data_IF_555684776388
#
_entry.id   IF_555684776388
#
_cell.length_a   1.000
_cell.length_b   1.000
_cell.length_c   1.000
_cell.angle_alpha   90.00
_cell.angle_beta   90.00
_cell.angle_gamma   90.00
#
_symmetry.space_group_name_H-M   'P 1'
#
loop_
_entity.id
_entity.type
_entity.pdbx_description
1 polymer ?
#
# COMPACT_ATOMS: atom_id res chain seq x y z
N UNK A 1 -16.44 15.27 -17.49
CA UNK A 1 -16.80 14.55 -16.30
C UNK A 1 -16.71 15.15 -14.76
N UNK A 2 -17.90 15.14 -13.64
CA UNK A 2 -17.79 15.89 -12.74
C UNK A 2 -16.64 15.26 -12.21
N UNK A 3 -15.37 15.79 -11.35
CA UNK A 3 -14.66 15.07 -10.30
C UNK A 3 -15.69 15.06 -9.44
N UNK A 4 -15.41 13.59 -8.56
CA UNK A 4 -16.23 12.96 -7.49
C UNK A 4 -16.11 14.14 -6.25
N UNK A 5 -17.14 14.24 -5.82
CA UNK A 5 -17.28 15.24 -4.56
C UNK A 5 -16.63 14.99 -3.21
N UNK A 6 -16.19 13.65 -3.26
CA UNK A 6 -15.47 13.28 -2.02
C UNK A 6 -13.89 13.16 -2.61
N UNK A 7 -13.01 13.86 -2.35
CA UNK A 7 -11.35 13.83 -2.59
C UNK A 7 -10.93 12.57 -1.80
N UNK A 8 -10.27 11.92 -2.90
CA UNK A 8 -9.97 10.80 -2.87
C UNK A 8 -8.37 10.39 -1.77
N UNK A 9 -8.33 9.64 -1.00
CA UNK A 9 -7.26 9.07 -0.25
C UNK A 9 -6.55 8.18 -1.14
N UNK A 10 -5.18 7.92 -1.58
CA UNK A 10 -4.83 6.66 -2.11
C UNK A 10 -3.80 6.21 -1.50
N UNK A 11 -4.21 5.14 -0.75
CA UNK A 11 -3.73 4.46 0.11
C UNK A 11 -2.06 3.65 0.02
N UNK A 12 -1.79 3.30 -0.98
CA UNK A 12 -0.70 2.72 -2.00
C UNK A 12 0.16 3.39 -2.54
N UNK A 13 0.84 4.05 -3.10
CA UNK A 13 1.45 4.42 -4.15
C UNK A 13 2.66 5.25 -3.82
N UNK A 14 3.63 4.96 -5.36
CA UNK A 14 5.09 5.11 -5.49
C UNK A 14 5.67 6.17 -6.56
N UNK A 15 5.82 6.92 -6.08
CA UNK A 15 6.94 7.86 -7.60
C UNK A 15 8.09 7.44 -7.55
N UNK A 16 8.03 6.55 -9.08
CA UNK A 16 9.36 6.02 -9.53
C UNK A 16 9.99 7.34 -10.36
N UNK A 17 10.75 7.69 -9.33
CA UNK A 17 12.07 8.50 -9.91
C UNK A 17 12.62 7.97 -11.45
N UNK A 18 13.47 8.98 -12.31
CA UNK A 18 14.46 8.53 -13.77
C UNK A 18 15.28 7.59 -13.08
N UNK A 19 15.95 8.21 -11.86
CA UNK A 19 16.79 7.82 -11.58
C UNK A 19 16.68 6.06 -10.97
N UNK A 20 15.41 6.16 -10.21
CA UNK A 20 15.34 4.80 -9.43
C UNK A 20 14.85 3.59 -10.59
N UNK A 21 13.69 4.50 -11.81
CA UNK A 21 13.56 3.65 -12.51
C UNK A 21 14.98 2.78 -14.10
N UNK A 22 16.07 3.18 -13.45
CA UNK A 22 17.07 2.59 -14.17
C UNK A 22 17.92 1.57 -13.41
N UNK A 23 17.02 1.47 -12.47
CA UNK A 23 17.87 0.03 -11.38
C UNK A 23 16.27 -0.88 -11.38
N UNK A 24 15.42 -0.63 -12.23
CA UNK A 24 13.85 -1.19 -11.58
C UNK A 24 14.21 -2.45 -12.24
N UNK A 25 14.11 -3.47 -11.36
CA UNK A 25 14.47 -5.02 -12.30
C UNK A 25 13.55 -5.03 -13.07
N UNK A 26 13.62 -6.87 -14.26
CA UNK A 26 13.19 -7.22 -15.16
C UNK A 26 11.69 -7.47 -14.69
N UNK A 27 11.75 -8.60 -13.48
CA UNK A 27 10.54 -9.22 -13.01
C UNK A 27 9.42 -8.19 -12.81
N UNK A 28 9.36 -6.90 -12.82
CA UNK A 28 8.50 -5.73 -12.75
C UNK A 28 7.85 -5.11 -14.46
N UNK A 29 8.78 -5.72 -15.26
CA UNK A 29 7.97 -5.38 -16.44
C UNK A 29 6.93 -5.88 -17.11
N UNK A 30 6.62 -6.96 -16.66
CA UNK A 30 5.59 -7.97 -17.30
C UNK A 30 4.57 -7.53 -16.71
N UNK A 31 4.09 -7.09 -15.44
CA UNK A 31 3.01 -6.45 -14.97
C UNK A 31 2.57 -5.12 -15.67
N UNK A 32 3.76 -4.24 -15.35
CA UNK A 32 3.89 -2.79 -16.11
C UNK A 32 2.80 -3.13 -17.37
N UNK A 33 3.82 -3.64 -18.37
CA UNK A 33 3.59 -3.81 -19.90
C UNK A 33 1.68 -4.06 -19.49
N UNK A 34 1.69 -5.19 -19.15
CA UNK A 34 0.41 -5.83 -19.20
C UNK A 34 -1.06 -4.75 -18.19
N UNK A 35 -1.16 -3.60 -17.75
CA UNK A 35 -1.84 -2.88 -17.39
C UNK A 35 -1.64 -1.29 -18.32
N UNK A 36 -0.22 -1.35 -18.94
CA UNK A 36 0.22 -0.53 -19.85
C UNK A 36 0.50 1.04 -19.46
N UNK A 37 1.16 0.88 -18.28
CA UNK A 37 2.34 1.75 -17.46
C UNK A 37 3.93 1.62 -17.62
N UNK A 38 4.23 0.99 -18.47
CA UNK A 38 5.54 0.39 -18.86
C UNK A 38 6.75 1.41 -19.22
N UNK A 39 6.43 2.63 -19.82
CA UNK A 39 6.61 4.08 -19.85
C UNK A 39 7.18 4.51 -18.15
N UNK A 40 5.95 4.22 -17.30
CA UNK A 40 6.57 4.80 -15.77
C UNK A 40 7.39 4.38 -15.36
N UNK A 41 7.85 2.77 -15.51
CA UNK A 41 8.51 2.18 -14.90
C UNK A 41 10.27 2.24 -15.52
N UNK A 42 10.09 2.34 -17.01
CA UNK A 42 11.27 2.71 -17.86
C UNK A 42 12.21 4.23 -17.51
N UNK A 43 11.10 4.96 -17.67
CA UNK A 43 11.73 6.28 -17.68
C UNK A 43 10.93 7.28 -16.49
N UNK A 44 10.68 6.66 -15.57
CA UNK A 44 10.56 7.24 -14.40
C UNK A 44 9.29 8.66 -14.58
N UNK A 45 9.40 9.24 -13.28
CA UNK A 45 8.56 10.52 -13.53
C UNK A 45 9.48 11.42 -12.46
N UNK A 46 8.83 12.74 -12.53
CA UNK A 46 9.19 13.85 -11.36
C UNK A 46 7.52 14.04 -11.00
N UNK A 47 7.97 13.88 -9.40
CA UNK A 47 6.79 14.46 -8.09
C UNK A 47 5.82 15.26 -8.35
N UNK A 48 6.20 16.32 -9.21
CA UNK A 48 4.87 17.03 -10.20
C UNK A 48 4.33 16.33 -11.11
N UNK A 49 4.68 15.60 -12.02
CA UNK A 49 3.52 14.99 -13.00
C UNK A 49 2.91 13.76 -12.13
N UNK A 50 3.62 12.97 -10.85
CA UNK A 50 2.10 12.75 -10.07
C UNK A 50 1.28 13.80 -9.50
N UNK A 51 1.64 14.91 -8.50
CA UNK A 51 0.60 15.85 -8.07
C UNK A 51 -0.39 16.23 -9.44
N UNK A 52 0.32 16.09 -11.21
CA UNK A 52 -0.58 16.90 -11.92
C UNK A 52 -1.77 15.66 -12.19
N UNK A 53 -1.16 14.27 -12.14
CA UNK A 53 -2.32 13.38 -12.36
C UNK A 53 -3.46 13.35 -11.13
N UNK A 54 -2.54 13.22 -9.87
CA UNK A 54 -3.56 13.32 -8.40
C UNK A 54 -4.69 14.49 -8.62
N UNK A 55 -3.82 15.77 -9.18
CA UNK A 55 -5.03 17.31 -9.49
C UNK A 55 -6.08 16.73 -10.25
N UNK A 56 -5.71 16.40 -11.74
CA UNK A 56 -6.88 15.98 -12.63
C UNK A 56 -7.98 14.73 -12.02
N UNK A 57 -7.34 13.83 -11.28
CA UNK A 57 -8.31 12.65 -11.34
C UNK A 57 -9.12 12.98 -9.94
N UNK A 58 -8.65 13.97 -9.22
CA UNK A 58 -9.51 14.34 -7.78
C UNK A 58 -9.20 13.62 -6.79
N UNK A 59 -8.05 13.22 -6.45
CA UNK A 59 -7.05 13.03 -5.72
C UNK A 59 -6.73 13.28 -4.72
N UNK A 60 -7.46 13.93 -3.52
CA UNK A 60 -6.40 15.06 -2.79
C UNK A 60 -5.11 14.73 -2.30
N UNK A 61 -5.21 13.53 -1.54
CA UNK A 61 -3.58 12.92 -0.93
C UNK A 61 -3.32 11.94 -1.37
N UNK A 62 -1.79 11.62 -1.24
CA UNK A 62 -1.35 9.66 -1.38
C UNK A 62 -0.59 9.67 -0.29
N UNK A 63 -0.71 8.38 0.14
CA UNK A 63 0.56 7.81 1.03
C UNK A 63 1.33 7.18 0.21
N UNK A 64 2.56 8.16 0.40
CA UNK A 64 3.83 7.63 -0.51
C UNK A 64 4.63 6.87 0.56
N UNK A 65 5.12 5.60 -0.34
CA UNK A 65 5.57 4.47 -0.02
C UNK A 65 6.93 4.66 -0.44
N UNK A 66 8.34 4.26 0.36
CA UNK A 66 9.70 3.89 0.40
C UNK A 66 9.32 2.75 -0.38
N UNK A 67 10.43 2.03 -1.34
CA UNK A 67 10.64 1.02 -1.67
C UNK A 67 12.04 0.80 -2.22
N UNK A 68 12.46 -0.50 -1.58
CA UNK A 68 13.57 -0.70 -1.47
C UNK A 68 14.08 -2.22 -1.89
N UNK A 69 14.28 -2.61 -3.16
CA UNK A 69 14.53 -3.95 -3.61
C UNK A 69 15.27 -3.89 -4.10
N UNK A 70 16.48 -4.71 -3.73
CA UNK A 70 17.50 -4.96 -4.86
C UNK A 70 18.59 -3.28 -4.78
N UNK A 71 18.71 -2.90 -6.08
CA UNK A 71 19.33 -1.64 -6.57
C UNK A 71 18.26 -0.35 -6.83
N UNK A 72 16.90 -0.69 -6.35
CA UNK A 72 16.07 -0.11 -6.60
C UNK A 72 16.00 0.76 -4.83
N UNK A 73 15.96 2.03 -5.31
CA UNK A 73 16.14 3.00 -4.09
C UNK A 73 15.09 4.52 -4.36
N UNK A 74 13.98 4.12 -3.50
CA UNK A 74 12.58 5.15 -3.37
C UNK A 74 13.25 5.46 -2.09
N UNK A 75 13.96 6.29 -1.29
CA UNK A 75 14.60 6.11 0.20
C UNK A 75 13.41 6.64 1.13
N UNK A 76 13.45 6.52 2.40
CA UNK A 76 12.94 6.86 3.35
C UNK A 76 13.26 8.90 3.17
N UNK A 77 14.32 9.21 3.28
CA UNK A 77 14.85 10.27 2.76
C UNK A 77 14.60 11.31 1.87
N UNK A 78 13.94 10.28 0.78
CA UNK A 78 12.96 10.98 -0.21
C UNK A 78 12.15 11.41 -0.28
N UNK A 79 11.32 10.20 0.10
CA UNK A 79 9.55 10.67 0.53
C UNK A 79 9.04 11.44 1.58
N UNK A 80 10.28 11.61 2.46
CA UNK A 80 10.20 12.42 3.40
C UNK A 80 10.59 13.48 3.14
N UNK A 81 11.46 14.03 2.10
CA UNK A 81 11.56 15.61 1.45
C UNK A 81 10.56 15.54 0.97
N UNK A 82 9.86 15.15 0.00
CA UNK A 82 8.38 15.36 -0.90
C UNK A 82 7.13 15.05 0.11
N UNK A 83 7.46 14.67 1.06
CA UNK A 83 6.14 14.91 2.61
C UNK A 83 6.22 16.05 2.71
N UNK A 84 7.35 16.87 3.30
CA UNK A 84 7.66 18.04 4.00
C UNK A 84 7.44 19.49 2.80
N UNK A 85 7.69 19.00 1.34
CA UNK A 85 7.70 20.49 0.05
C UNK A 85 6.34 20.02 0.10
N UNK A 86 5.17 19.11 0.07
CA UNK A 86 3.71 18.94 -0.64
C UNK A 86 2.96 18.44 1.12
N UNK A 87 3.00 18.51 2.23
CA UNK A 87 2.52 18.15 3.31
C UNK A 87 1.09 18.24 3.59
N UNK A 88 0.24 18.79 2.21
CA UNK A 88 -1.40 18.78 1.70
C UNK A 88 -1.64 18.00 0.88
N UNK A 89 -0.31 17.11 0.15
CA UNK A 89 -0.41 16.08 -0.83
C UNK A 89 -0.30 14.72 -0.26
N UNK A 90 0.88 14.47 0.41
CA UNK A 90 1.40 13.29 0.85
C UNK A 90 1.67 12.95 2.54
N UNK A 91 1.29 12.04 2.42
CA UNK A 91 1.63 11.48 4.03
C UNK A 91 2.35 10.28 3.77
N UNK A 92 3.34 10.42 4.20
CA UNK A 92 5.06 9.42 4.31
C UNK A 92 4.17 8.04 4.79
N UNK A 93 4.84 7.00 3.75
CA UNK A 93 5.22 5.57 3.72
C UNK A 93 6.89 4.63 3.84
N UNK A 94 7.59 4.58 5.02
CA UNK A 94 8.88 4.20 4.86
C UNK A 94 8.69 2.73 4.54
N UNK A 95 10.19 1.90 3.92
CA UNK A 95 10.50 0.90 4.28
C UNK A 95 11.28 0.68 4.73
N UNK A 96 11.89 -0.52 5.37
CA UNK A 96 13.09 -1.34 5.70
C UNK A 96 13.27 -3.05 5.49
N UNK A 97 14.21 -3.11 5.59
CA UNK A 97 14.70 -4.49 5.08
C UNK A 97 14.77 -5.78 6.00
N UNK A 98 13.86 -6.27 6.50
CA UNK A 98 13.65 -6.99 7.79
C UNK A 98 14.84 -8.39 7.97
N UNK A 99 15.58 -8.45 6.67
CA UNK A 99 16.42 -9.35 7.11
C UNK A 99 18.05 -8.49 7.13
N UNK A 100 17.83 -7.23 7.68
CA UNK A 100 19.15 -6.82 7.63
C UNK A 100 19.45 -6.98 9.60
N UNK A 101 20.31 -6.39 9.88
CA UNK A 101 20.90 -6.47 11.29
C UNK A 101 19.30 -5.66 12.42
N UNK A 102 19.33 -6.18 13.28
CA UNK A 102 17.90 -6.07 14.27
C UNK A 102 17.88 -4.54 14.59
N UNK A 103 19.21 -4.66 15.01
CA UNK A 103 19.32 -3.05 15.66
C UNK A 103 19.04 -1.80 14.57
N UNK A 104 19.90 -2.18 13.50
CA UNK A 104 19.72 -1.17 12.18
C UNK A 104 18.24 -0.79 11.98
N UNK A 105 17.61 -2.26 11.47
CA UNK A 105 15.81 -2.30 11.23
C UNK A 105 15.24 -0.95 12.47
N UNK A 106 15.07 -1.21 13.57
CA UNK A 106 14.75 -0.76 14.56
C UNK A 106 15.17 0.86 14.90
N UNK A 107 16.10 1.49 14.52
CA UNK A 107 16.94 2.58 14.75
C UNK A 107 16.00 2.80 13.17
N UNK A 108 16.42 2.57 12.30
CA UNK A 108 15.66 3.13 11.07
C UNK A 108 14.34 3.68 10.89
N UNK A 109 13.51 2.45 11.88
CA UNK A 109 11.59 2.92 11.59
C UNK A 109 11.27 3.85 12.95
N UNK A 110 12.72 4.22 13.63
CA UNK A 110 12.23 4.83 14.86
C UNK A 110 13.19 6.86 14.10
N UNK A 111 13.71 6.38 13.40
CA UNK A 111 14.48 7.69 12.24
C UNK A 111 13.24 8.38 11.54
N UNK A 112 12.52 7.41 10.83
CA UNK A 112 11.56 7.52 9.81
C UNK A 112 10.10 7.98 10.83
N UNK A 113 10.14 7.72 11.74
CA UNK A 113 8.87 8.53 12.24
C UNK A 113 9.61 9.59 12.88
N UNK A 114 10.67 9.49 13.80
CA UNK A 114 10.99 10.61 14.78
C UNK A 114 11.30 12.17 14.19
N UNK A 115 12.23 11.47 13.00
CA UNK A 115 12.84 12.33 12.18
C UNK A 115 12.74 13.03 11.11
N UNK A 116 12.16 12.03 9.98
CA UNK A 116 11.62 12.38 8.80
C UNK A 116 10.10 12.14 8.98
N UNK A 117 9.36 12.25 9.87
CA UNK A 117 7.73 12.25 9.79
C UNK A 117 7.03 11.13 9.22
N UNK A 118 7.59 9.78 8.88
CA UNK A 118 6.41 9.28 8.17
C UNK A 118 5.68 8.15 9.04
N UNK A 119 4.51 8.38 8.66
CA UNK A 119 3.73 7.74 9.69
C UNK A 119 3.12 6.30 8.88
N UNK A 120 3.87 5.69 9.02
CA UNK A 120 3.39 4.05 8.22
C UNK A 120 4.92 3.36 7.71
N UNK A 121 4.88 2.00 7.84
CA UNK A 121 5.64 1.45 7.07
C UNK A 121 4.86 -0.14 6.61
N UNK A 122 6.02 0.31 5.13
CA UNK A 122 5.77 -0.89 4.05
C UNK A 122 6.49 -2.27 4.06
N UNK A 123 5.98 -3.35 3.83
CA UNK A 123 6.42 -3.98 3.85
C UNK A 123 6.42 -5.31 2.50
N UNK A 124 7.04 -5.74 2.19
CA UNK A 124 6.95 -7.05 0.59
C UNK A 124 7.63 -8.21 1.00
N UNK A 125 7.02 -9.22 1.32
CA UNK A 125 6.92 -10.47 2.04
C UNK A 125 7.76 -11.02 0.82
N UNK A 126 7.70 -11.41 -0.75
CA UNK A 126 7.68 -11.65 -1.71
C UNK A 126 9.51 -11.07 -2.07
N UNK A 127 10.14 -9.93 -1.59
CA UNK A 127 11.31 -9.12 -1.93
C UNK A 127 12.09 -9.59 -0.83
N UNK A 128 11.65 -10.22 0.05
CA UNK A 128 12.70 -10.77 1.65
C UNK A 128 13.33 -12.16 1.26
N UNK A 129 12.80 -12.90 0.45
CA UNK A 129 13.16 -14.43 0.49
C UNK A 129 14.76 -14.52 -0.12
N UNK A 130 14.73 -15.59 -0.68
CA UNK A 130 15.73 -16.32 -1.79
C UNK A 130 15.44 -16.10 -3.38
N UNK A 131 14.61 -15.27 -3.39
CA UNK A 131 14.37 -15.10 -5.09
C UNK A 131 13.11 -16.34 -5.54
N UNK A 132 13.19 -17.28 -4.78
CA UNK A 132 12.41 -18.65 -5.04
C UNK A 132 11.00 -18.75 -3.98
N UNK A 133 11.73 -18.21 -3.06
CA UNK A 133 10.43 -18.25 -2.02
C UNK A 133 10.61 -16.85 -0.82
N UNK A 134 9.13 -16.20 -0.76
CA UNK A 134 9.24 -14.78 0.05
C UNK A 134 9.68 -15.25 1.24
N UNK A 135 10.01 -14.32 2.29
CA UNK A 135 9.68 -13.96 3.79
C UNK A 135 8.17 -14.64 4.40
N UNK A 136 7.29 -15.19 5.10
CA UNK A 136 6.09 -15.09 5.18
C UNK A 136 6.09 -13.75 6.32
N UNK A 137 4.97 -13.50 6.53
CA UNK A 137 5.27 -12.30 8.06
C UNK A 137 5.08 -12.83 9.20
N UNK A 138 4.52 -13.94 9.47
CA UNK A 138 5.24 -14.75 10.73
C UNK A 138 6.17 -15.15 11.17
N UNK A 139 7.60 -14.73 10.12
CA UNK A 139 8.62 -15.16 10.57
C UNK A 139 9.45 -13.78 11.53
N UNK A 140 9.75 -15.03 12.32
CA UNK A 140 10.67 -13.74 13.51
C UNK A 140 11.60 -12.60 13.30
N UNK A 141 11.58 -12.68 11.71
CA UNK A 141 12.62 -11.59 11.69
C UNK A 141 11.54 -10.27 11.55
N UNK A 142 10.54 -10.21 11.41
CA UNK A 142 9.17 -9.38 11.40
C UNK A 142 9.08 -8.81 12.88
N UNK A 143 9.10 -10.00 13.64
CA UNK A 143 8.16 -9.55 15.22
C UNK A 143 8.93 -8.15 15.64
N UNK A 144 10.21 -7.73 16.07
CA UNK A 144 10.72 -6.60 16.43
C UNK A 144 10.43 -5.79 15.69
N UNK A 145 10.17 -5.73 14.68
CA UNK A 145 9.24 -4.23 13.46
C UNK A 145 7.96 -4.17 14.11
N UNK A 146 7.11 -5.52 14.44
CA UNK A 146 5.65 -5.25 14.68
C UNK A 146 5.88 -4.70 15.94
N UNK A 147 6.61 -5.01 17.20
CA UNK A 147 6.53 -4.10 18.09
C UNK A 147 7.00 -2.62 17.98
N UNK A 148 7.79 -2.57 17.51
CA UNK A 148 8.23 -1.25 17.46
C UNK A 148 7.46 -0.49 16.62
N UNK A 149 6.81 -0.33 15.96
CA UNK A 149 5.55 -0.15 15.01
C UNK A 149 4.36 0.19 16.30
N UNK A 150 3.72 -0.99 16.83
CA UNK A 150 3.18 -0.53 17.95
C UNK A 150 3.47 0.03 19.21
N UNK A 151 4.83 0.59 19.21
CA UNK A 151 5.48 1.52 20.44
C UNK A 151 5.29 2.15 19.49
N UNK A 152 5.56 2.77 18.51
CA UNK A 152 5.48 4.29 17.56
C UNK A 152 4.16 4.74 16.78
N UNK A 153 3.14 4.01 17.05
CA UNK A 153 1.53 4.22 17.03
C UNK A 153 0.97 4.46 15.49
N UNK A 154 2.25 3.31 14.69
CA UNK A 154 2.05 3.74 13.19
C UNK A 154 1.44 2.52 12.65
N UNK A 155 0.74 2.30 11.64
CA UNK A 155 0.25 1.03 10.85
C UNK A 155 1.29 0.58 10.06
N UNK A 156 1.55 -0.77 9.62
CA UNK A 156 1.92 -1.73 9.25
C UNK A 156 1.54 -1.94 7.72
N UNK A 157 1.54 -1.79 6.59
CA UNK A 157 0.60 -2.19 5.67
C UNK A 157 1.69 -3.01 4.37
N UNK A 158 1.87 -4.45 4.52
CA UNK A 158 1.55 -5.70 3.77
C UNK A 158 1.36 -6.07 3.03
N UNK A 159 2.26 -6.22 1.71
CA UNK A 159 1.78 -6.86 0.33
C UNK A 159 1.18 -8.23 0.75
N UNK A 160 0.17 -8.52 0.27
CA UNK A 160 -0.68 -9.68 -0.05
C UNK A 160 -1.20 -10.49 -0.94
N UNK A 161 -1.35 -11.16 -1.40
CA UNK A 161 -1.92 -12.13 -2.11
C UNK A 161 -0.90 -12.40 -3.19
N UNK A 162 -1.39 -12.53 -4.45
CA UNK A 162 -0.04 -13.26 -5.42
C UNK A 162 0.32 -11.59 -6.41
N UNK A 163 2.00 -11.99 -6.23
CA UNK A 163 2.89 -10.90 -6.82
C UNK A 163 2.71 -10.63 -8.24
N UNK A 164 2.61 -9.05 -8.48
CA UNK A 164 2.53 -8.65 -9.90
C UNK A 164 3.98 -8.98 -10.73
N UNK A 165 4.66 -8.71 -9.85
CA UNK A 165 6.26 -8.89 -10.65
C UNK A 165 6.41 -10.84 -10.66
N UNK A 166 7.13 -11.33 -11.41
CA UNK A 166 7.83 -12.60 -11.59
C UNK A 166 8.66 -13.15 -10.31
N UNK A 167 8.04 -13.21 -9.09
CA UNK A 167 8.38 -13.35 -7.86
C UNK A 167 7.16 -14.27 -7.20
N UNK A 168 7.59 -15.30 -5.88
CA UNK A 168 7.18 -16.00 -5.45
C UNK A 168 5.52 -15.38 -4.92
N UNK A 169 4.66 -15.91 -4.98
CA UNK A 169 3.35 -15.77 -4.62
C UNK A 169 2.96 -15.80 -2.85
N UNK A 170 3.18 -17.27 -2.27
CA UNK A 170 2.57 -17.66 -1.37
C UNK A 170 2.92 -16.83 0.12
N UNK A 171 4.15 -16.12 -0.03
CA UNK A 171 4.38 -15.76 1.24
C UNK A 171 3.60 -14.18 1.38
N UNK A 172 2.95 -14.01 0.21
CA UNK A 172 1.99 -13.09 0.83
C UNK A 172 0.87 -13.40 1.29
N UNK A 173 0.44 -15.14 1.57
CA UNK A 173 -1.07 -15.59 1.74
C UNK A 173 -1.62 -14.79 2.85
N UNK A 174 -2.90 -14.33 2.66
CA UNK A 174 -3.42 -13.57 3.84
C UNK A 174 -3.55 -14.33 5.33
N UNK A 175 -4.05 -15.40 5.31
CA UNK A 175 -4.20 -16.13 6.41
C UNK A 175 -2.69 -16.05 7.59
N UNK A 176 -1.07 -15.73 7.07
CA UNK A 176 -0.33 -15.44 7.90
C UNK A 176 -0.43 -13.96 8.90
N UNK A 177 -1.35 -13.30 8.34
CA UNK A 177 -1.96 -12.08 9.05
C UNK A 177 -2.29 -12.37 10.14
N UNK A 178 -2.99 -13.71 10.50
CA UNK A 178 -4.21 -13.97 11.47
C UNK A 178 -3.07 -14.14 12.28
N UNK A 179 -1.98 -14.52 12.76
CA UNK A 179 -1.40 -14.97 14.09
C UNK A 179 -0.19 -13.66 14.10
N UNK A 180 -0.17 -12.42 13.61
CA UNK A 180 0.52 -11.57 13.55
C UNK A 180 -0.57 -10.45 14.10
N UNK A 181 -2.05 -10.92 13.97
CA UNK A 181 -2.89 -9.76 14.31
C UNK A 181 -3.14 -10.11 15.87
N UNK A 182 -3.40 -11.49 16.06
CA UNK A 182 -3.71 -11.98 17.14
C UNK A 182 -2.11 -11.79 18.44
N UNK A 183 -0.88 -11.98 17.88
CA UNK A 183 0.18 -11.30 18.85
C UNK A 183 0.56 -9.69 18.85
N UNK A 184 -0.11 -9.29 17.84
CA UNK A 184 0.05 -7.66 18.25
C UNK A 184 -1.01 -6.60 17.98
N UNK A 185 -1.98 -7.04 18.97
CA UNK A 185 -3.65 -6.68 18.72
C UNK A 185 -3.94 -4.94 18.51
N UNK A 186 -2.86 -4.25 18.98
CA UNK A 186 -2.44 -2.91 18.99
C UNK A 186 -2.15 -2.39 17.41
N UNK A 187 -1.54 -3.27 16.96
CA UNK A 187 -0.94 -2.86 15.79
C UNK A 187 -2.11 -2.64 14.89
N UNK A 188 -2.10 -1.94 14.15
CA UNK A 188 -2.92 -1.60 12.68
C UNK A 188 -2.41 -2.79 11.82
N UNK A 189 -2.70 -3.09 11.29
CA UNK A 189 -2.10 -4.18 10.06
C UNK A 189 -3.31 -3.76 8.66
N UNK A 190 -2.37 -3.55 7.32
CA UNK A 190 -2.99 -3.51 6.26
C UNK A 190 -1.95 -4.27 4.73
N UNK A 191 -3.85 -5.33 4.78
CA UNK A 191 -3.24 -6.16 3.80
C UNK A 191 -3.50 -5.64 2.71
N UNK A 192 -1.93 -5.42 1.53
CA UNK A 192 -2.52 -5.06 0.69
C UNK A 192 -3.35 -5.68 -0.79
N UNK A 193 -3.18 -5.41 -1.58
CA UNK A 193 -3.91 -5.75 -3.13
C UNK A 193 -5.04 -6.88 -3.06
N UNK A 194 -6.41 -6.19 -2.31
CA UNK A 194 -7.11 -7.28 -1.82
C UNK A 194 -6.94 -8.76 -1.69
N UNK A 195 -5.74 -9.59 -1.13
CA UNK A 195 -4.88 -10.54 -1.16
C UNK A 195 -5.07 -11.80 -2.15
N UNK A 196 -5.64 -10.84 -3.29
CA UNK A 196 -6.03 -12.10 -4.74
C UNK A 196 -5.01 -13.06 -4.74
N UNK A 197 -5.45 -14.13 -5.07
CA UNK A 197 -6.42 -14.83 -5.58
C UNK A 197 -6.91 -14.75 -4.05
N UNK A 198 -6.60 -14.87 -3.02
CA UNK A 198 -6.93 -15.67 -1.32
C UNK A 198 -7.81 -14.51 -0.51
N UNK A 199 -8.82 -13.49 -1.72
CA UNK A 199 -9.33 -12.14 -1.21
C UNK A 199 -10.70 -12.54 -0.01
N UNK A 200 -11.12 -13.90 -0.45
CA UNK A 200 -12.34 -14.49 0.69
C UNK A 200 -11.32 -14.61 2.24
N UNK A 201 -10.11 -15.50 2.27
CA UNK A 201 -9.19 -15.16 3.35
C UNK A 201 -8.78 -13.68 3.91
N UNK A 202 -9.09 -12.71 2.77
CA UNK A 202 -8.45 -11.68 3.20
C UNK A 202 -9.63 -10.55 4.41
N UNK A 203 -11.06 -11.02 3.34
CA UNK A 203 -11.72 -10.57 4.07
C UNK A 203 -12.41 -11.24 5.13
N UNK A 204 -12.50 -12.33 5.85
CA UNK A 204 -12.36 -12.81 6.60
C UNK A 204 -11.63 -12.54 8.68
N UNK A 205 -10.24 -12.25 7.59
CA UNK A 205 -9.43 -11.81 8.49
C UNK A 205 -9.61 -10.02 9.09
N UNK A 206 -10.39 -8.97 7.61
CA UNK A 206 -10.63 -7.98 8.24
C UNK A 206 -11.68 -7.99 9.10
N UNK A 207 -12.44 -8.55 8.60
CA UNK A 207 -13.65 -9.14 9.99
C UNK A 207 -13.76 -9.53 11.39
N UNK A 208 -12.69 -10.77 11.38
CA UNK A 208 -11.99 -11.51 12.45
C UNK A 208 -11.76 -10.19 13.36
N UNK A 209 -10.33 -9.67 12.78
CA UNK A 209 -9.57 -8.83 13.66
C UNK A 209 -9.89 -7.10 13.03
N UNK A 210 -10.07 -6.91 14.65
CA UNK A 210 -10.73 -5.06 14.79
C UNK A 210 -9.09 -4.42 14.02
N UNK A 211 -8.07 -4.58 14.10
CA UNK A 211 -6.99 -4.29 13.90
C UNK A 211 -6.38 -4.30 12.58
N UNK A 212 -7.30 -5.26 11.84
CA UNK A 212 -6.64 -5.27 10.49
C UNK A 212 -7.70 -5.07 9.50
N UNK A 213 -7.14 -4.63 8.11
CA UNK A 213 -7.44 -3.69 7.32
C UNK A 213 -7.25 -4.08 5.95
N UNK A 214 -8.14 -3.52 4.55
CA UNK A 214 -7.53 -4.52 3.40
C UNK A 214 -7.25 -2.81 2.44
N UNK A 215 -6.29 -2.89 1.76
CA UNK A 215 -6.31 -2.40 0.52
C UNK A 215 -6.31 -2.91 -0.71
N UNK A 216 -7.09 -1.80 -1.88
CA UNK A 216 -7.40 -2.21 -3.09
C UNK A 216 -6.73 -2.17 -4.39
N UNK A 217 -5.01 -1.53 -3.70
CA UNK A 217 -3.84 -1.30 -4.72
C UNK A 217 -4.01 -2.85 -5.87
N UNK A 218 -3.42 -2.27 -6.79
CA UNK A 218 -3.12 -3.33 -8.16
C UNK A 218 -4.49 -3.82 -8.63
N UNK A 219 -5.57 -3.81 -7.99
CA UNK A 219 -6.99 -4.20 -8.13
C UNK A 219 -8.20 -2.94 -8.62
N UNK A 220 -7.81 -3.21 -9.80
CA UNK A 220 -9.07 -2.40 -10.57
C UNK A 220 -10.64 -2.80 -9.67
N UNK A 221 -11.51 -2.00 -9.98
CA UNK A 221 -12.72 -2.23 -8.78
C UNK A 221 -13.88 -2.78 -10.01
N UNK A 222 -13.22 -3.02 -11.52
CA UNK A 222 -14.12 -3.80 -12.34
C UNK A 222 -13.76 -5.59 -12.27
N UNK A 223 -12.35 -5.57 -11.63
CA UNK A 223 -12.87 -6.83 -11.72
C UNK A 223 -12.59 -7.43 -10.23
N UNK A 224 -12.73 -7.05 -9.30
CA UNK A 224 -13.44 -7.14 -8.35
C UNK A 224 -15.04 -8.17 -8.26
N UNK A 225 -14.64 -9.44 -7.68
CA UNK A 225 -16.13 -10.48 -7.43
C UNK A 225 -17.04 -10.05 -6.48
N UNK A 226 -18.05 -10.38 -6.86
CA UNK A 226 -19.29 -9.62 -6.05
C UNK A 226 -18.96 -9.70 -4.76
N UNK A 227 -19.01 -11.10 -3.93
CA UNK A 227 -18.51 -11.04 -2.31
C UNK A 227 -17.88 -9.83 -2.16
N UNK A 228 -16.69 -8.90 -2.50
CA UNK A 228 -16.20 -8.28 -2.07
C UNK A 228 -16.71 -6.91 -2.19
N UNK A 229 -17.65 -6.54 -3.55
CA UNK A 229 -18.68 -5.71 -3.88
C UNK A 229 -19.66 -5.55 -2.70
N UNK A 230 -20.09 -6.30 -2.11
CA UNK A 230 -21.03 -7.02 -1.00
C UNK A 230 -20.26 -6.68 0.00
N UNK A 231 -19.25 -7.38 0.46
CA UNK A 231 -18.66 -6.35 1.85
C UNK A 231 -17.95 -5.33 2.04
N UNK A 232 -17.39 -4.62 1.10
CA UNK A 232 -17.23 -2.92 1.24
C UNK A 232 -18.49 -2.24 0.93
N UNK A 233 -19.93 -2.37 0.26
CA UNK A 233 -21.00 -2.18 0.27
C UNK A 233 -21.60 -2.18 1.39
N UNK A 234 -21.13 -2.63 2.48
CA UNK A 234 -22.37 -3.81 3.78
C UNK A 234 -20.82 -3.81 5.17
N UNK A 235 -20.85 -5.23 5.68
CA UNK A 235 -20.42 -5.28 6.83
C UNK A 235 -19.19 -5.11 7.23
N UNK A 236 -18.47 -4.84 5.67
CA UNK A 236 -16.64 -4.73 5.58
C UNK A 236 -16.35 -3.05 5.09
N UNK A 237 -17.51 -2.44 5.13
CA UNK A 237 -17.23 -0.75 5.04
C UNK A 237 -16.32 -0.15 5.71
N UNK A 238 -15.74 -0.64 6.60
CA UNK A 238 -15.12 0.23 7.55
C UNK A 238 -13.64 -0.17 7.27
N UNK A 239 -13.37 -1.15 7.17
CA UNK A 239 -12.16 -2.07 6.91
C UNK A 239 -11.61 -2.06 5.20
N UNK A 240 -11.86 -1.07 4.37
CA UNK A 240 -11.53 -1.33 2.73
C UNK A 240 -10.84 0.08 3.06
N UNK A 241 -9.35 0.04 2.58
CA UNK A 241 -9.11 1.67 1.85
C UNK A 241 -8.78 1.61 0.56
N UNK A 242 -9.31 2.48 0.10
CA UNK A 242 -8.72 2.73 -1.33
C UNK A 242 -7.34 2.66 -1.61
N UNK A 243 -7.16 1.94 -3.04
CA UNK A 243 -5.07 2.42 -3.16
C UNK A 243 -5.32 2.18 -4.84
N UNK A 244 -4.37 2.42 -5.37
CA UNK A 244 -3.83 2.01 -6.72
C UNK A 244 -2.61 1.52 -7.43
N UNK A 245 -1.57 1.66 -6.25
CA UNK A 245 -0.89 1.03 -6.53
C UNK A 245 0.19 1.69 -7.78
N UNK A 246 -0.15 3.11 -7.68
CA UNK A 246 0.35 4.42 -8.62
C UNK A 246 1.84 4.18 -8.66
N UNK A 247 2.52 3.72 -9.83
CA UNK A 247 2.28 4.39 -11.26
C UNK A 247 1.79 3.36 -11.42
N UNK A 248 1.77 2.16 -11.10
CA UNK A 248 0.54 0.43 -11.98
C UNK A 248 -0.31 1.08 -12.35
N UNK A 249 -1.00 1.84 -11.88
CA UNK A 249 -2.62 1.80 -12.00
C UNK A 249 -3.03 3.62 -12.13
N UNK A 250 -3.56 4.27 -13.39
CA UNK A 250 -3.62 5.44 -13.62
C UNK A 250 -4.56 5.94 -12.00
N UNK A 251 -4.61 7.11 -11.15
CA UNK A 251 -5.77 7.28 -10.37
C UNK A 251 -6.98 7.34 -11.21
N UNK A 252 -7.11 7.95 -12.05
CA UNK A 252 -8.98 8.35 -12.74
C UNK A 252 -9.20 6.73 -13.48
N UNK A 253 -8.45 6.21 -13.98
CA UNK A 253 -8.95 4.93 -14.30
C UNK A 253 -9.81 4.00 -13.03
N UNK A 254 -8.88 4.25 -11.72
CA UNK A 254 -9.13 3.51 -10.62
C UNK A 254 -10.16 3.90 -9.75
N UNK A 255 -10.62 5.24 -9.65
CA UNK A 255 -11.80 6.25 -9.69
C UNK A 255 -12.88 5.94 -10.25
N UNK A 256 -13.00 5.56 -11.60
CA UNK A 256 -14.25 5.46 -13.17
C UNK A 256 -14.68 4.22 -12.52
N UNK A 257 -13.70 3.24 -12.37
CA UNK A 257 -13.69 2.19 -12.07
C UNK A 257 -14.91 1.68 -10.55
N UNK A 258 -14.60 2.53 -9.91
CA UNK A 258 -15.53 2.70 -8.21
C UNK A 258 -16.68 3.30 -8.45
N UNK A 259 -16.57 4.64 -9.48
CA UNK A 259 -17.97 5.05 -9.46
C UNK A 259 -18.75 4.06 -10.36
N UNK A 260 -18.21 3.27 -11.58
CA UNK A 260 -18.81 2.29 -11.65
C UNK A 260 -20.18 1.39 -11.11
N UNK A 261 -19.32 0.74 -9.71
CA UNK A 261 -19.85 0.34 -8.75
C UNK A 261 -21.46 0.61 -8.39
N UNK A 262 -22.01 2.03 -8.14
CA UNK A 262 -22.81 2.35 -7.77
C UNK A 262 -22.89 2.15 -6.29
N UNK A 263 -21.79 2.27 -5.66
CA UNK A 263 -22.15 1.77 -3.98
C UNK A 263 -22.56 2.65 -3.83
N UNK A 264 -23.34 2.15 -2.50
CA UNK A 264 -24.64 3.43 -1.35
C UNK A 264 -23.12 4.47 -1.00
N UNK A 265 -23.48 5.83 -0.82
CA UNK A 265 -22.86 7.02 -0.87
C UNK A 265 -21.69 6.90 0.63
N UNK A 266 -22.62 6.41 1.71
CA UNK A 266 -21.42 6.10 2.74
C UNK A 266 -20.64 5.20 2.43
N UNK A 267 -20.71 3.90 1.63
CA UNK A 267 -19.59 3.28 2.01
C UNK A 267 -18.35 3.67 0.72
N UNK A 268 -19.33 4.35 -0.14
CA UNK A 268 -17.95 4.88 -1.25
C UNK A 268 -16.97 5.91 -0.45
N UNK A 269 -17.82 6.91 0.35
CA UNK A 269 -17.02 7.98 0.74
C UNK A 269 -16.25 7.17 2.14
N UNK A 270 -16.62 6.03 2.78
CA UNK A 270 -15.63 5.20 3.49
C UNK A 270 -14.15 5.01 2.77
N UNK A 271 -14.65 4.05 1.82
CA UNK A 271 -13.71 3.56 0.99
C UNK A 271 -12.49 4.77 0.28
N UNK A 272 -13.14 5.69 -0.31
CA UNK A 272 -12.37 6.32 -1.00
C UNK A 272 -11.30 7.50 0.27
N UNK A 273 -11.99 7.75 1.31
CA UNK A 273 -11.55 8.52 1.84
C UNK A 273 -11.93 8.14 3.69
N UNK A 274 -12.64 7.95 3.98
CA UNK A 274 -12.67 8.30 5.98
C UNK A 274 -11.85 7.14 6.20
N UNK A 275 -11.48 5.92 5.54
CA UNK A 275 -11.21 5.19 6.29
C UNK A 275 -9.20 5.08 6.64
N UNK A 276 -8.87 5.84 5.07
CA UNK A 276 -7.78 6.02 4.93
C UNK A 276 -7.24 7.04 5.96
N UNK A 277 -7.95 7.96 6.18
CA UNK A 277 -7.95 9.21 7.40
C UNK A 277 -8.03 8.70 8.87
N UNK A 278 -8.91 7.74 9.08
CA UNK A 278 -8.83 6.70 10.55
C UNK A 278 -7.69 6.28 10.57
N UNK A 279 -7.23 5.07 9.69
CA UNK A 279 -6.10 4.59 9.87
C UNK A 279 -4.59 5.09 10.01
N UNK A 280 -4.42 6.27 9.29
CA UNK A 280 -3.05 6.82 9.02
C UNK A 280 -3.33 8.19 10.25
N UNK A 281 -3.78 8.14 10.98
CA UNK A 281 -4.31 9.81 11.43
C UNK A 281 -4.52 10.98 10.53
N UNK A 282 -4.63 10.68 9.57
CA UNK A 282 -4.80 12.20 8.77
C UNK A 282 -6.07 12.40 9.32
N UNK A 283 -5.86 14.58 9.55
CA UNK A 283 -6.49 15.26 9.82
C UNK A 283 -7.27 15.40 8.64
#
# INVERSE_FOLDING_TARGET
MSKSEIGAIDAWATCITPEAAKHWPDEFRHVFRRYGSIEKLTEGMQIETMLAEMAEAGVDLAVLSSFVYKEVQVTNDMVAAWVKQYPKKFVGCGAVDPRDKPMRVLDEIKRMVNDLGLSALRLEPYAYGDGIRGLPPTERAYWPLYAKCCELNIPVAIQVGHTGPLLPSEAGRPIYLDEVALAFPELKIIGAHLGQPWDEEMMILAWKHPNVYIDTSARPAKRWNQSFIEFVSGWGQDKVLWATDYPLLPFQRCLEDVEALNLPIQAKRKLLRDNAQRVFGIA
#
